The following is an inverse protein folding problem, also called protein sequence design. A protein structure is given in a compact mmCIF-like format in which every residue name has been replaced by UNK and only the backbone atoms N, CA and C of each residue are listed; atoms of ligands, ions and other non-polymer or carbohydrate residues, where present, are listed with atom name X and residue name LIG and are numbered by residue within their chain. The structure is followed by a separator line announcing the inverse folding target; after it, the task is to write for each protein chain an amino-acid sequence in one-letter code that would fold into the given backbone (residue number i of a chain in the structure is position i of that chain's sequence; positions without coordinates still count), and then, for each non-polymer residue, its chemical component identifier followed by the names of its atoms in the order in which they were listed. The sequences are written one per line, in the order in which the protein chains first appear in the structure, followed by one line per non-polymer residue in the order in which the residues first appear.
data_IF_542195471574
#
_entry.id   IF_542195471574
#
_cell.length_a   1.000
_cell.length_b   1.000
_cell.length_c   1.000
_cell.angle_alpha   90.00
_cell.angle_beta   90.00
_cell.angle_gamma   90.00
#
_symmetry.space_group_name_H-M   'P 1'
#
loop_
_entity.id
_entity.type
_entity.pdbx_description
1 polymer ?
#
# COMPACT_ATOMS: atom_id res chain seq x y z
N UNK A 1 10.74 17.47 4.58
CA UNK A 1 10.41 16.97 5.98
C UNK A 1 11.12 15.72 6.59
N UNK A 2 11.37 14.73 6.34
CA UNK A 2 11.74 13.57 6.99
C UNK A 2 13.53 13.79 6.27
N UNK A 3 14.29 14.29 5.57
CA UNK A 3 15.77 14.88 5.38
C UNK A 3 15.94 16.54 6.42
N UNK A 4 14.72 17.10 6.63
CA UNK A 4 15.11 18.41 7.26
C UNK A 4 15.10 17.82 8.45
N UNK A 5 13.75 16.96 8.96
CA UNK A 5 14.22 16.56 10.69
C UNK A 5 15.18 15.57 11.60
N UNK A 6 16.04 15.07 9.96
CA UNK A 6 17.40 14.51 10.50
C UNK A 6 18.09 15.47 10.60
N UNK A 7 18.36 16.17 10.08
CA UNK A 7 19.14 16.78 9.45
C UNK A 7 19.83 18.09 10.95
N UNK A 8 18.87 17.99 11.40
CA UNK A 8 18.36 18.77 13.05
C UNK A 8 19.42 17.75 14.14
N UNK A 9 19.48 16.46 13.46
CA UNK A 9 20.18 15.46 14.70
C UNK A 9 21.39 15.38 13.85
N UNK A 10 22.51 16.00 12.87
CA UNK A 10 23.92 15.74 12.55
C UNK A 10 24.04 14.50 12.42
N UNK A 11 23.12 13.85 11.90
CA UNK A 11 23.47 12.55 11.38
C UNK A 11 24.28 12.38 10.43
N UNK A 12 25.35 11.70 9.84
CA UNK A 12 26.66 11.27 8.76
C UNK A 12 25.14 11.24 7.89
N UNK A 13 25.34 11.94 6.71
CA UNK A 13 24.47 11.51 5.36
C UNK A 13 24.59 10.22 4.73
N UNK A 14 25.46 9.03 4.75
CA UNK A 14 25.09 7.97 4.43
C UNK A 14 24.11 7.22 5.83
N UNK A 15 24.01 7.71 6.67
CA UNK A 15 22.82 7.21 7.91
C UNK A 15 21.17 7.87 7.54
N UNK A 16 21.34 9.32 6.56
CA UNK A 16 20.26 9.60 6.20
C UNK A 16 19.59 8.70 5.53
N UNK A 17 20.93 7.88 4.54
CA UNK A 17 20.11 7.21 3.02
C UNK A 17 19.95 5.62 3.67
N UNK A 18 20.38 5.56 4.21
CA UNK A 18 20.16 4.27 5.16
C UNK A 18 19.23 4.06 5.84
N UNK A 19 18.80 5.08 6.44
CA UNK A 19 17.42 5.22 6.90
C UNK A 19 16.49 5.39 5.92
N UNK A 20 16.05 5.69 5.16
CA UNK A 20 15.23 6.03 4.19
C UNK A 20 15.18 4.60 3.61
N UNK A 21 16.00 3.82 3.08
CA UNK A 21 15.81 2.70 3.16
C UNK A 21 15.25 1.23 3.86
N UNK A 22 15.73 1.76 4.64
CA UNK A 22 15.23 0.77 5.80
C UNK A 22 13.54 1.11 6.60
N UNK A 23 13.39 1.91 6.20
CA UNK A 23 12.43 2.87 6.12
C UNK A 23 11.24 2.19 5.13
N UNK A 24 11.81 2.40 3.86
CA UNK A 24 10.65 1.50 2.83
C UNK A 24 10.92 0.02 2.46
N UNK A 25 11.69 -0.26 2.94
CA UNK A 25 11.67 -1.98 3.08
C UNK A 25 11.05 -2.25 4.39
N UNK A 26 10.48 -1.60 5.51
CA UNK A 26 10.08 -1.82 6.71
C UNK A 26 8.73 -1.74 6.12
N UNK A 27 8.10 -0.80 5.48
CA UNK A 27 6.80 -0.57 5.28
C UNK A 27 6.49 -1.47 4.22
N UNK A 28 7.37 -1.54 2.88
CA UNK A 28 7.14 -2.60 1.62
C UNK A 28 6.80 -4.20 2.65
N UNK A 29 7.70 -4.64 3.61
CA UNK A 29 7.91 -5.77 4.29
C UNK A 29 6.50 -5.80 4.89
N UNK A 30 5.88 -4.53 5.66
CA UNK A 30 4.85 -4.79 6.52
C UNK A 30 3.30 -5.17 5.35
N UNK A 31 3.48 -5.07 4.18
CA UNK A 31 2.51 -4.60 3.15
C UNK A 31 2.35 -6.11 2.57
N UNK A 32 3.31 -6.98 2.38
CA UNK A 32 3.52 -8.29 2.08
C UNK A 32 3.16 -8.90 2.94
N UNK A 33 3.91 -8.90 4.20
CA UNK A 33 3.18 -10.14 5.16
C UNK A 33 1.83 -9.87 5.45
N UNK A 34 1.25 -8.62 5.66
CA UNK A 34 -0.22 -8.39 5.45
C UNK A 34 -1.06 -9.31 4.42
N UNK A 35 -0.34 -8.65 3.09
CA UNK A 35 -0.93 -9.29 2.00
C UNK A 35 -1.32 -11.11 2.20
N UNK A 36 -0.07 -11.44 2.28
CA UNK A 36 0.60 -13.11 2.89
C UNK A 36 -0.31 -13.39 4.17
N UNK A 37 -0.75 -13.06 5.12
CA UNK A 37 -1.63 -13.66 6.22
C UNK A 37 -3.20 -13.30 5.59
N UNK A 38 -3.55 -12.84 4.93
CA UNK A 38 -4.76 -12.12 4.19
C UNK A 38 -5.27 -13.53 3.31
N UNK A 39 -4.42 -13.57 2.12
CA UNK A 39 -4.41 -14.61 1.51
C UNK A 39 -4.54 -15.96 1.83
N UNK A 40 -3.96 -16.36 2.92
CA UNK A 40 -3.99 -17.71 4.08
C UNK A 40 -5.14 -17.99 4.84
N UNK A 41 -5.51 -16.90 5.35
CA UNK A 41 -6.82 -16.78 5.90
C UNK A 41 -7.73 -16.92 5.30
N UNK A 42 -8.19 -16.55 3.98
CA UNK A 42 -9.18 -16.23 3.16
C UNK A 42 -9.15 -17.81 2.60
N UNK A 43 -7.87 -18.74 2.24
CA UNK A 43 -7.97 -19.75 1.51
C UNK A 43 -7.89 -21.05 2.70
N UNK A 44 -7.68 -20.73 4.26
CA UNK A 44 -8.35 -21.63 4.48
C UNK A 44 -9.91 -21.55 4.96
N UNK A 45 -10.55 -20.21 4.78
CA UNK A 45 -11.80 -20.23 5.14
C UNK A 45 -12.81 -20.28 3.82
N UNK A 46 -12.33 -20.28 2.79
CA UNK A 46 -12.61 -20.22 1.58
C UNK A 46 -14.05 -21.72 0.89
N UNK A 47 -13.35 -23.05 1.82
CA UNK A 47 -14.56 -23.80 1.69
C UNK A 47 -15.78 -23.91 2.11
N UNK A 48 -15.46 -22.82 3.74
CA UNK A 48 -17.00 -22.19 4.90
C UNK A 48 -17.70 -21.46 3.77
N UNK A 49 -16.67 -20.17 3.20
CA UNK A 49 -17.78 -19.52 2.10
C UNK A 49 -18.39 -20.06 0.82
N UNK A 50 -17.73 -20.40 0.65
CA UNK A 50 -17.70 -21.89 -0.89
C UNK A 50 -19.58 -23.02 -0.24
N UNK A 51 -19.63 -23.30 0.89
CA UNK A 51 -20.61 -23.54 1.56
C UNK A 51 -21.87 -23.01 1.98
N UNK A 52 -21.57 -22.03 2.56
CA UNK A 52 -22.75 -20.82 3.04
C UNK A 52 -23.09 -20.41 1.80
N UNK A 53 -22.60 -19.94 -0.05
CA UNK A 53 -23.16 -19.40 -0.87
C UNK A 53 -24.12 -20.58 -1.12
N UNK A 54 -23.57 -21.72 -1.10
CA UNK A 54 -24.46 -23.00 -2.13
C UNK A 54 -25.67 -23.04 -1.29
N UNK A 55 -25.53 -22.86 0.02
CA UNK A 55 -26.94 -22.84 0.95
C UNK A 55 -28.35 -21.96 0.37
N UNK A 56 -27.18 -21.11 0.62
CA UNK A 56 -28.02 -19.06 0.00
C UNK A 56 -28.44 -19.39 -1.29
N UNK A 57 -27.75 -20.43 -2.23
CA UNK A 57 -28.35 -20.13 -3.66
C UNK A 57 -29.98 -21.14 -3.32
N UNK A 58 -29.06 -22.33 -2.95
CA UNK A 58 -30.28 -22.96 -2.86
C UNK A 58 -31.33 -22.58 -2.14
N UNK A 59 -31.65 -22.04 -1.28
CA UNK A 59 -32.65 -21.16 -0.51
C UNK A 59 -33.32 -20.31 -1.71
N UNK A 60 -32.71 -19.61 -2.33
CA UNK A 60 -33.08 -18.42 -3.45
C UNK A 60 -33.91 -19.21 -4.75
N UNK A 61 -32.90 -20.45 -5.09
CA UNK A 61 -33.53 -21.24 -6.05
C UNK A 61 -34.56 -22.03 -6.11
N UNK A 62 -34.91 -22.66 -4.44
CA UNK A 62 -36.19 -23.01 -4.42
C UNK A 62 -37.06 -22.20 -4.17
N UNK A 63 -37.13 -21.15 -3.64
CA UNK A 63 -38.03 -20.21 -3.82
C UNK A 63 -38.49 -19.93 -4.95
N UNK A 64 -37.27 -19.53 -5.77
CA UNK A 64 -38.15 -19.60 -7.51
C UNK A 64 -39.07 -20.09 -8.14
N UNK A 65 -38.47 -22.18 -7.84
CA UNK A 65 -38.88 -22.92 -8.28
C UNK A 65 -38.07 -23.23 -9.88
N UNK A 66 -36.97 -23.06 -9.33
CA UNK A 66 -35.58 -23.31 -10.21
C UNK A 66 -34.92 -24.46 -10.16
N UNK A 67 -34.84 -25.65 -10.72
CA UNK A 67 -33.84 -26.79 -11.24
C UNK A 67 -32.46 -26.05 -10.10
N UNK A 68 -32.12 -26.92 -8.80
CA UNK A 68 -31.16 -26.34 -8.00
C UNK A 68 -29.72 -27.37 -8.77
N UNK A 69 -29.70 -28.54 -9.79
CA UNK A 69 -29.20 -29.16 -10.55
C UNK A 69 -28.05 -27.66 -11.08
N UNK A 70 -28.37 -26.68 -10.86
CA UNK A 70 -27.31 -25.07 -11.72
C UNK A 70 -26.17 -25.25 -10.89
N UNK A 71 -26.31 -25.39 -9.77
CA UNK A 71 -25.37 -25.33 -8.95
C UNK A 71 -24.22 -26.19 -8.75
N UNK A 72 -24.33 -27.35 -9.28
CA UNK A 72 -23.22 -28.64 -9.66
C UNK A 72 -22.64 -28.03 -11.05
N UNK A 73 -23.02 -27.78 -11.71
CA UNK A 73 -22.55 -26.63 -12.92
C UNK A 73 -21.58 -25.68 -12.92
N UNK A 74 -21.38 -24.94 -11.84
CA UNK A 74 -20.86 -23.92 -10.86
C UNK A 74 -19.52 -24.25 -10.39
N UNK A 75 -18.58 -24.59 -11.49
CA UNK A 75 -17.26 -24.20 -11.11
C UNK A 75 -16.52 -23.26 -10.16
N UNK A 76 -16.62 -22.78 -8.87
CA UNK A 76 -15.70 -21.96 -8.09
C UNK A 76 -14.78 -22.32 -8.14
N UNK A 77 -13.99 -23.32 -8.08
CA UNK A 77 -12.88 -23.47 -8.30
C UNK A 77 -11.96 -23.02 -9.56
N UNK A 78 -12.98 -22.80 -11.16
CA UNK A 78 -12.43 -22.15 -12.32
C UNK A 78 -12.58 -21.01 -12.27
N UNK A 79 -13.21 -19.93 -10.91
CA UNK A 79 -13.12 -18.62 -10.92
C UNK A 79 -11.85 -18.27 -9.94
N UNK A 80 -11.59 -19.09 -9.13
CA UNK A 80 -10.83 -18.91 -7.75
C UNK A 80 -9.01 -18.70 -8.31
N UNK A 81 -9.05 -19.73 -8.80
CA UNK A 81 -7.71 -20.48 -8.95
C UNK A 81 -7.16 -18.96 -10.45
N UNK A 82 -7.92 -18.85 -11.49
CA UNK A 82 -7.35 -17.58 -11.65
C UNK A 82 -7.78 -15.95 -11.06
N UNK A 83 -8.03 -15.74 -10.05
CA UNK A 83 -8.20 -14.98 -9.05
C UNK A 83 -6.87 -14.68 -8.49
N UNK A 84 -6.66 -15.94 -7.62
CA UNK A 84 -5.47 -16.00 -6.77
C UNK A 84 -4.19 -15.96 -7.80
N UNK A 85 -4.44 -16.58 -9.01
CA UNK A 85 -3.03 -16.02 -9.72
C UNK A 85 -2.79 -15.04 -10.25
N UNK A 86 -4.05 -14.21 -10.32
CA UNK A 86 -4.06 -12.61 -10.91
C UNK A 86 -3.42 -11.84 -9.55
N UNK A 87 -3.98 -11.97 -8.78
CA UNK A 87 -3.20 -11.53 -7.48
C UNK A 87 -2.22 -11.84 -7.08
N UNK A 88 -1.31 -12.89 -7.08
CA UNK A 88 0.06 -13.33 -7.16
C UNK A 88 0.94 -12.43 -8.13
N UNK A 89 0.35 -12.12 -9.73
CA UNK A 89 0.73 -11.89 -10.43
C UNK A 89 1.08 -10.28 -10.53
N UNK A 90 -0.05 -9.28 -9.47
CA UNK A 90 0.19 -8.18 -9.18
C UNK A 90 1.08 -8.01 -7.86
N UNK A 91 0.90 -8.86 -7.53
CA UNK A 91 2.20 -8.91 -6.22
C UNK A 91 3.48 -9.26 -6.95
N UNK A 92 3.88 -9.46 -7.88
CA UNK A 92 4.88 -9.52 -8.20
C UNK A 92 5.22 -8.76 -9.01
N UNK A 93 4.15 -7.97 -10.32
CA UNK A 93 4.51 -6.91 -10.87
C UNK A 93 5.10 -5.41 -9.76
N UNK A 94 4.20 -5.47 -8.51
CA UNK A 94 4.28 -4.64 -7.33
C UNK A 94 6.17 -4.40 -7.20
N UNK A 95 6.53 -5.86 -7.09
CA UNK A 95 7.78 -6.15 -6.39
C UNK A 95 9.00 -5.48 -7.35
N UNK A 96 8.50 -5.93 -8.92
CA UNK A 96 9.37 -5.56 -9.82
C UNK A 96 9.56 -4.11 -9.60
N UNK A 97 8.20 -3.54 -9.63
CA UNK A 97 7.91 -1.67 -9.44
C UNK A 97 8.81 -1.29 -8.99
N UNK A 98 8.94 -1.78 -7.75
CA UNK A 98 9.41 -1.57 -6.36
C UNK A 98 11.31 -1.49 -6.66
N UNK A 99 11.86 -2.22 -7.40
CA UNK A 99 13.08 -2.36 -7.83
C UNK A 99 13.23 -1.44 -8.54
N UNK A 100 12.52 -0.93 -9.49
CA UNK A 100 12.75 0.56 -10.11
C UNK A 100 12.72 1.89 -9.04
N UNK A 101 11.78 2.06 -8.26
CA UNK A 101 11.77 2.80 -7.63
C UNK A 101 13.10 3.05 -6.19
N UNK A 102 13.28 2.27 -5.81
CA UNK A 102 14.55 1.49 -5.15
C UNK A 102 16.09 2.24 -6.23
N UNK A 103 15.93 1.77 -7.48
CA UNK A 103 17.33 2.19 -8.12
C UNK A 103 16.80 3.78 -8.30
N UNK A 104 15.80 4.50 -8.49
CA UNK A 104 15.49 6.05 -8.95
C UNK A 104 15.77 6.30 -7.36
N UNK A 105 15.56 6.31 -6.58
CA UNK A 105 15.85 6.97 -5.19
C UNK A 105 17.42 6.94 -5.05
N UNK A 106 17.72 5.27 -5.13
CA UNK A 106 19.76 5.41 -4.79
C UNK A 106 20.34 6.39 -5.86
N UNK A 107 19.95 6.83 -7.23
CA UNK A 107 20.34 8.10 -7.87
C UNK A 107 19.82 9.31 -7.56
N UNK A 108 18.60 9.14 -7.37
CA UNK A 108 18.33 10.85 -6.99
C UNK A 108 18.95 10.80 -5.30
N UNK A 109 18.87 10.15 -4.39
CA UNK A 109 19.81 10.61 -2.84
C UNK A 109 21.30 10.53 -3.35
N UNK A 110 22.25 9.95 -4.34
CA UNK A 110 23.11 10.50 -4.50
C UNK A 110 23.22 11.65 -5.47
N UNK A 111 22.27 12.07 -6.36
CA UNK A 111 22.79 13.60 -6.96
C UNK A 111 22.46 14.71 -6.02
N UNK A 112 21.63 14.32 -4.98
CA UNK A 112 21.08 15.28 -4.30
C UNK A 112 22.20 16.26 -3.55
N UNK A 113 22.83 15.64 -3.46
CA UNK A 113 24.32 16.25 -2.80
C UNK A 113 25.41 16.70 -3.53
N UNK A 114 25.04 16.80 -4.79
CA UNK A 114 26.01 17.85 -6.09
C UNK A 114 25.17 18.20 -6.99
N UNK A 115 23.74 18.53 -6.49
CA UNK A 115 22.73 18.81 -7.18
C UNK A 115 23.23 20.17 -6.81
N UNK A 116 22.98 21.35 -5.70
CA UNK A 116 23.21 22.72 -5.98
C UNK A 116 24.81 22.71 -5.87
N UNK A 117 25.72 22.17 -5.84
CA UNK A 117 26.83 22.38 -6.23
C UNK A 117 26.71 23.48 -8.13
N UNK A 118 26.26 22.03 -8.35
CA UNK A 118 25.30 22.39 -10.14
C UNK A 118 24.87 23.11 -10.62
N UNK A 119 23.89 23.41 -9.51
CA UNK A 119 23.06 24.58 -9.78
C UNK A 119 23.62 25.83 -9.56
N UNK A 120 24.12 26.58 -8.77
CA UNK A 120 24.89 26.93 -8.65
C UNK A 120 25.92 27.34 -9.62
N UNK A 121 26.72 27.30 -10.23
CA UNK A 121 27.67 26.62 -11.43
C UNK A 121 27.06 27.24 -12.86
N UNK A 122 25.84 26.77 -13.07
CA UNK A 122 25.13 26.50 -14.12
C UNK A 122 24.17 28.37 -14.25
N UNK A 123 23.76 28.98 -12.77
CA UNK A 123 22.85 29.87 -12.64
C UNK A 123 23.36 30.46 -12.04
N UNK A 124 22.86 31.89 -12.38
CA UNK A 124 23.65 33.20 -11.68
C UNK A 124 22.66 32.78 -9.85
N UNK A 125 23.93 33.37 -8.95
CA UNK A 125 23.42 33.49 -7.86
C UNK A 125 21.67 33.74 -7.36
N UNK A 126 21.08 34.75 -7.76
CA UNK A 126 19.90 34.82 -7.26
C UNK A 126 19.04 34.21 -7.82
N UNK A 127 19.25 33.53 -9.28
CA UNK A 127 18.33 32.61 -9.95
C UNK A 127 18.17 31.29 -8.88
N UNK A 128 19.52 30.68 -8.86
CA UNK A 128 19.65 29.60 -7.47
C UNK A 128 19.20 29.54 -6.91
N UNK A 129 19.29 30.58 -5.82
CA UNK A 129 18.77 30.45 -4.52
C UNK A 129 16.90 30.50 -4.81
N UNK A 130 16.42 31.15 -5.40
CA UNK A 130 15.47 31.31 -5.80
C UNK A 130 14.12 29.68 -5.93
N UNK A 131 15.19 29.39 -7.19
CA UNK A 131 14.90 28.11 -7.50
C UNK A 131 14.61 26.85 -6.02
N UNK A 132 15.92 27.40 -5.21
CA UNK A 132 16.34 26.22 -4.10
C UNK A 132 15.00 26.26 -2.92
N UNK A 133 14.84 27.71 -3.04
CA UNK A 133 13.56 27.94 -1.90
C UNK A 133 12.43 27.91 -2.38
N UNK A 134 12.00 27.62 -4.10
CA UNK A 134 10.88 27.06 -3.95
C UNK A 134 10.95 25.74 -4.27
N UNK A 135 11.80 24.81 -4.33
CA UNK A 135 12.21 23.42 -3.96
C UNK A 135 11.69 22.80 -2.49
N UNK A 136 12.24 23.84 -1.69
CA UNK A 136 12.04 23.71 -0.31
C UNK A 136 10.54 23.68 0.05
N UNK A 137 9.61 24.78 -0.74
CA UNK A 137 8.42 25.07 -0.47
C UNK A 137 7.52 24.07 -0.89
N UNK A 138 7.98 23.66 -1.79
CA UNK A 138 6.92 22.05 -2.53
C UNK A 138 7.39 21.33 -1.69
N UNK A 139 8.37 20.79 -1.61
CA UNK A 139 8.68 19.72 -0.26
C UNK A 139 8.11 19.92 0.97
N UNK A 140 8.12 21.02 1.72
CA UNK A 140 7.06 21.17 2.78
C UNK A 140 6.07 20.80 2.89
N UNK A 141 5.43 21.57 1.37
CA UNK A 141 3.64 21.25 1.26
C UNK A 141 3.23 19.76 0.89
N UNK A 142 4.26 19.14 0.62
CA UNK A 142 4.20 17.47 0.01
C UNK A 142 4.10 17.03 1.70
N UNK A 143 5.44 17.45 2.07
CA UNK A 143 5.27 16.40 3.58
C UNK A 143 4.10 16.77 4.72
N UNK A 144 4.02 18.35 4.17
CA UNK A 144 2.40 18.32 5.16
C UNK A 144 1.09 17.95 4.93
N UNK A 145 1.01 17.77 3.35
CA UNK A 145 0.12 16.63 2.93
C UNK A 145 0.17 14.89 2.75
N UNK A 146 1.04 14.95 2.84
CA UNK A 146 1.22 13.37 3.02
C UNK A 146 1.23 12.87 4.40
N UNK A 147 1.69 14.57 5.75
CA UNK A 147 1.16 13.85 7.23
C UNK A 147 -0.25 13.91 7.42
N UNK A 148 -1.12 14.70 6.68
CA UNK A 148 -2.66 14.61 6.79
C UNK A 148 -3.00 13.31 6.21
N UNK A 149 -2.71 13.09 4.77
CA UNK A 149 -3.33 12.29 4.70
C UNK A 149 -3.29 10.62 5.35
N UNK A 150 -1.69 10.22 5.82
CA UNK A 150 -1.42 9.49 6.78
C UNK A 150 -2.70 9.19 8.05
N UNK A 151 -2.34 10.20 8.28
CA UNK A 151 -3.15 11.02 9.67
C UNK A 151 -5.06 10.27 9.45
N UNK A 152 -5.82 11.35 8.44
CA UNK A 152 -6.65 11.07 8.35
C UNK A 152 -7.12 8.99 7.68
N UNK A 153 -6.01 8.88 6.84
CA UNK A 153 -6.25 7.01 6.43
C UNK A 153 -6.12 6.33 7.75
N UNK A 154 -5.34 6.57 8.43
CA UNK A 154 -5.31 5.96 9.78
C UNK A 154 -6.38 6.02 11.10
N UNK A 155 -6.94 7.42 11.02
CA UNK A 155 -8.73 7.53 11.15
C UNK A 155 -9.41 6.34 11.20
N UNK A 156 -9.64 6.75 8.66
CA UNK A 156 -10.62 6.35 8.47
C UNK A 156 -10.65 4.54 8.94
N UNK A 157 -9.02 3.94 8.74
CA UNK A 157 -9.02 2.71 8.78
C UNK A 157 -9.39 2.23 10.48
N UNK A 158 -9.10 2.66 11.24
CA UNK A 158 -9.07 2.41 12.52
C UNK A 158 -10.88 2.67 13.10
N UNK A 159 -11.69 3.46 12.54
CA UNK A 159 -13.15 3.59 12.36
C UNK A 159 -13.79 2.67 11.88
N UNK A 160 -13.42 1.92 10.94
CA UNK A 160 -13.55 0.82 9.89
C UNK A 160 -13.32 -0.51 10.65
N UNK A 161 -12.33 -0.84 11.14
CA UNK A 161 -11.92 -1.90 12.50
C UNK A 161 -12.86 -1.70 13.06
N UNK A 162 -13.22 -0.91 14.35
CA UNK A 162 -14.01 -0.63 15.51
C UNK A 162 -15.33 -1.74 15.05
N UNK A 163 -15.72 -0.26 13.44
CA UNK A 163 -17.36 -0.75 13.10
C UNK A 163 -17.27 -2.25 12.86
N UNK A 164 -16.66 -2.82 12.34
CA UNK A 164 -16.55 -3.87 11.94
C UNK A 164 -16.57 -4.99 12.86
N UNK A 165 -15.63 -5.15 13.17
CA UNK A 165 -15.08 -5.55 14.77
C UNK A 165 -16.53 -5.63 15.87
N UNK A 166 -17.39 -4.49 15.98
CA UNK A 166 -18.86 -4.53 16.54
C UNK A 166 -19.35 -4.95 16.01
N UNK A 167 -19.98 -5.46 14.80
CA UNK A 167 -20.55 -5.80 13.43
C UNK A 167 -20.43 -7.29 13.88
N UNK A 168 -19.39 -8.22 14.40
CA UNK A 168 -18.76 -9.33 14.25
C UNK A 168 -18.43 -9.95 13.16
N UNK A 169 -17.88 -9.05 11.81
CA UNK A 169 -17.49 -9.75 10.68
C UNK A 169 -16.25 -10.26 11.15
N UNK A 170 -15.89 -11.09 10.21
CA UNK A 170 -15.00 -12.20 9.80
C UNK A 170 -13.49 -11.78 9.38
N UNK A 171 -13.38 -10.34 8.85
CA UNK A 171 -12.31 -9.85 8.63
C UNK A 171 -11.89 -8.28 8.80
N UNK A 172 -12.03 -7.93 9.77
CA UNK A 172 -12.19 -6.56 10.15
C UNK A 172 -10.89 -5.75 9.60
N UNK A 173 -10.13 -6.06 10.31
CA UNK A 173 -8.69 -6.17 9.93
C UNK A 173 -8.42 -5.94 8.44
N UNK A 174 -8.72 -6.66 7.55
CA UNK A 174 -8.73 -6.22 5.94
C UNK A 174 -9.28 -5.41 5.71
N UNK A 175 -10.70 -5.22 5.48
CA UNK A 175 -11.52 -3.92 5.43
C UNK A 175 -10.83 -2.65 6.00
N UNK A 176 -10.10 -2.51 7.23
CA UNK A 176 -9.42 -1.21 8.06
C UNK A 176 -8.05 -1.00 7.00
N UNK A 177 -7.53 -2.19 6.90
CA UNK A 177 -5.79 -1.88 5.81
C UNK A 177 -7.31 -1.74 4.14
N UNK A 178 -7.61 -1.98 3.77
CA UNK A 178 -8.35 -1.70 2.54
C UNK A 178 -8.81 0.22 2.43
N UNK A 179 -9.31 0.53 3.71
CA UNK A 179 -9.79 1.72 3.63
C UNK A 179 -8.58 2.93 4.18
N UNK A 180 -7.73 2.37 4.65
CA UNK A 180 -6.44 2.88 4.73
C UNK A 180 -5.73 3.23 3.59
N UNK A 181 -5.25 2.23 2.68
CA UNK A 181 -4.79 2.47 1.36
C UNK A 181 -5.58 3.54 0.24
N UNK A 182 -6.68 3.23 0.44
CA UNK A 182 -7.92 3.88 -0.51
C UNK A 182 -8.60 5.03 -0.12
#
# INVERSE_FOLDING_TARGET
PVYTFLARFKVPKFLIVFIIFFLLFSFSYLIFSFVYYSVTVLMKQLPYYQNQLAFIMKDVLSRYKVDSSVINYMNFSGYIYPFLTRVYNEIIGFTSSLVVVFLLLYFLLSEIHVFEKKLDKAFKKPVSTRFIGALDTINNQIGKYLGIKILVSCLTGILVFIGLTLFGQDFPLVWAVLSFVF
#
